data_IF_845787315002
#
_entry.id   IF_845787315002
#
_cell.length_a   1.000
_cell.length_b   1.000
_cell.length_c   1.000
_cell.angle_alpha   90.00
_cell.angle_beta   90.00
_cell.angle_gamma   90.00
#
_symmetry.space_group_name_H-M   'P 1'
#
loop_
_entity.id
_entity.type
_entity.pdbx_description
1 polymer ?
#
# COMPACT_ATOMS: atom_id res chain seq x y z
N UNK A 1 -16.53 11.32 5.40
CA UNK A 1 -16.05 11.92 4.46
C UNK A 1 -16.34 11.54 3.08
N UNK A 2 -16.15 12.23 2.06
CA UNK A 2 -16.56 11.08 0.75
C UNK A 2 -15.53 11.60 -0.23
N UNK A 3 -14.25 12.11 0.47
CA UNK A 3 -13.23 12.07 -0.46
C UNK A 3 -12.14 10.74 -1.23
N UNK A 4 -12.11 10.62 -1.90
CA UNK A 4 -11.45 9.27 -2.63
C UNK A 4 -10.17 9.71 -2.68
N UNK A 5 -8.88 9.67 -2.56
CA UNK A 5 -7.72 10.10 -2.22
C UNK A 5 -7.21 9.53 -3.38
N UNK A 6 -7.52 8.13 -4.02
CA UNK A 6 -7.30 7.29 -5.00
C UNK A 6 -7.58 8.27 -6.18
N UNK A 7 -9.42 8.62 -6.04
CA UNK A 7 -9.62 9.00 -7.23
C UNK A 7 -8.79 9.94 -7.93
N UNK A 8 -8.78 10.92 -6.98
CA UNK A 8 -8.05 12.35 -6.96
C UNK A 8 -6.33 12.05 -7.60
N UNK A 9 -6.14 11.56 -6.97
CA UNK A 9 -3.93 11.24 -7.33
C UNK A 9 -4.61 10.75 -8.93
N UNK A 10 -5.56 9.48 -9.05
CA UNK A 10 -5.37 9.28 -10.43
C UNK A 10 -5.91 10.16 -11.23
N UNK A 11 -6.80 10.85 -11.05
CA UNK A 11 -7.12 12.36 -11.94
C UNK A 11 -5.46 12.84 -12.08
N UNK A 12 -5.10 13.61 -11.44
CA UNK A 12 -3.91 14.22 -11.47
C UNK A 12 -2.73 13.49 -12.72
N UNK A 13 -2.70 12.03 -12.16
CA UNK A 13 -2.15 11.12 -13.20
C UNK A 13 -2.30 11.24 -14.46
N UNK A 14 -3.76 10.87 -14.73
CA UNK A 14 -3.82 11.22 -16.23
C UNK A 14 -3.62 12.72 -16.60
N UNK A 15 -3.85 13.87 -15.79
CA UNK A 15 -3.62 14.83 -16.47
C UNK A 15 -1.90 15.34 -16.38
N UNK A 16 -1.31 14.30 -15.65
CA UNK A 16 0.38 14.40 -15.77
C UNK A 16 0.58 13.23 -17.24
N UNK A 17 -0.22 12.72 -17.68
CA UNK A 17 -0.03 11.75 -19.19
C UNK A 17 0.68 10.55 -18.39
N UNK A 18 0.82 10.45 -17.11
CA UNK A 18 1.30 9.50 -16.95
C UNK A 18 0.62 7.61 -17.78
N UNK A 19 1.74 6.91 -17.49
CA UNK A 19 1.12 5.81 -18.23
C UNK A 19 -0.48 5.15 -17.43
N UNK A 20 -1.28 4.53 -18.39
CA UNK A 20 -2.32 3.98 -17.33
C UNK A 20 -1.85 2.98 -16.39
N UNK A 21 -1.29 2.28 -16.32
CA UNK A 21 -1.16 0.92 -15.42
C UNK A 21 -0.69 2.18 -14.54
N UNK A 22 0.06 2.92 -13.94
CA UNK A 22 0.76 3.78 -13.06
C UNK A 22 -0.74 4.37 -12.56
N UNK A 23 -1.40 5.13 -13.13
CA UNK A 23 -2.95 5.32 -13.05
C UNK A 23 -4.35 4.84 -12.24
N UNK A 24 -3.99 3.22 -12.54
CA UNK A 24 -4.66 2.34 -12.23
C UNK A 24 -4.30 1.68 -11.22
N UNK A 25 -3.09 2.17 -10.73
CA UNK A 25 -2.33 1.60 -9.14
C UNK A 25 -2.70 2.47 -8.33
N UNK A 26 -2.61 3.49 -8.51
CA UNK A 26 -3.21 4.96 -7.63
C UNK A 26 -4.25 4.95 -7.64
N UNK A 27 -5.28 4.99 -8.65
CA UNK A 27 -6.64 4.92 -8.19
C UNK A 27 -7.37 3.82 -7.61
N UNK A 28 -6.67 2.29 -7.38
CA UNK A 28 -7.20 1.17 -6.67
C UNK A 28 -6.38 0.67 -6.04
N UNK A 29 -5.48 1.42 -5.46
CA UNK A 29 -4.02 0.78 -3.96
C UNK A 29 -4.81 0.91 -2.78
N UNK A 30 -6.38 1.41 -2.53
CA UNK A 30 -6.98 1.51 -1.34
C UNK A 30 -7.83 0.11 -1.31
N UNK A 31 -8.26 0.15 -2.47
CA UNK A 31 -9.39 -1.49 -3.01
C UNK A 31 -8.92 -2.10 -3.92
N UNK A 32 -7.90 -2.68 -3.94
CA UNK A 32 -7.09 -3.94 -4.71
C UNK A 32 -7.88 -4.87 -5.45
N UNK A 33 -8.99 -5.39 -4.47
CA UNK A 33 -9.58 -6.25 -5.19
C UNK A 33 -10.61 -5.62 -6.06
N UNK A 34 -10.72 -4.57 -6.55
CA UNK A 34 -11.45 -3.94 -7.77
C UNK A 34 -10.84 -3.63 -8.68
N UNK A 35 -8.99 -3.53 -8.81
CA UNK A 35 -8.54 -3.00 -9.79
C UNK A 35 -8.34 -4.30 -10.70
N UNK A 36 -8.46 -4.25 -12.04
CA UNK A 36 -8.13 -5.09 -13.50
C UNK A 36 -7.03 -6.02 -12.69
N UNK A 37 -7.33 -7.16 -13.14
CA UNK A 37 -6.59 -8.43 -13.01
C UNK A 37 -4.92 -7.77 -13.19
N UNK A 38 -4.58 -7.19 -14.48
CA UNK A 38 -3.14 -6.92 -14.40
C UNK A 38 -2.55 -5.90 -13.81
N UNK A 39 -3.43 -5.10 -12.93
CA UNK A 39 -2.63 -3.81 -12.71
C UNK A 39 -2.77 -4.61 -10.59
N UNK A 40 -3.97 -5.68 -10.56
CA UNK A 40 -4.52 -5.80 -9.31
C UNK A 40 -2.76 -6.19 -8.01
N UNK A 41 -1.80 -7.07 -8.60
CA UNK A 41 -0.89 -7.21 -7.95
C UNK A 41 0.05 -6.30 -7.61
N UNK A 42 0.54 -4.87 -8.67
CA UNK A 42 0.88 -3.57 -8.21
C UNK A 42 0.07 -2.87 -7.45
N UNK A 43 -1.32 -2.96 -7.10
CA UNK A 43 -2.07 -2.16 -6.15
C UNK A 43 -2.08 -2.83 -4.89
N UNK A 44 -1.96 -4.37 -5.17
CA UNK A 44 -1.96 -4.56 -3.67
C UNK A 44 -0.63 -4.57 -3.01
N UNK A 45 0.61 -4.59 -3.66
CA UNK A 45 1.46 -3.91 -3.35
C UNK A 45 1.70 -2.69 -2.61
N UNK A 46 1.17 -1.60 -3.26
CA UNK A 46 1.19 -0.17 -3.08
C UNK A 46 0.33 -0.17 -2.14
N UNK A 47 -1.02 -0.88 -1.49
CA UNK A 47 -1.70 -1.20 -0.25
C UNK A 47 -0.76 -1.68 0.63
N UNK A 48 -0.41 -2.87 0.87
CA UNK A 48 0.57 -2.97 1.81
C UNK A 48 1.65 -2.37 2.29
N UNK A 49 2.30 -1.56 1.52
CA UNK A 49 3.10 -0.58 1.59
C UNK A 49 2.11 0.41 2.62
N UNK A 50 1.06 0.86 2.41
CA UNK A 50 0.08 2.01 3.08
C UNK A 50 0.08 1.41 4.03
N UNK A 51 -0.67 0.28 4.55
CA UNK A 51 -0.82 -0.11 5.44
C UNK A 51 0.39 -0.28 6.89
N UNK A 52 1.66 -0.86 6.27
CA UNK A 52 2.26 -0.95 6.90
C UNK A 52 3.00 0.17 7.61
N UNK A 53 3.26 1.57 7.00
CA UNK A 53 2.95 3.01 7.55
C UNK A 53 2.40 3.33 8.59
N UNK A 54 1.06 2.74 8.01
CA UNK A 54 0.06 3.30 8.96
C UNK A 54 -0.05 2.73 10.35
N UNK A 55 0.22 0.51 10.25
CA UNK A 55 0.65 0.41 11.28
C UNK A 55 1.88 0.78 11.99
N UNK A 56 2.53 1.06 11.71
CA UNK A 56 3.70 1.52 12.51
C UNK A 56 3.34 2.94 13.16
N UNK A 57 2.40 3.64 12.48
CA UNK A 57 2.26 5.72 12.65
C UNK A 57 1.01 5.06 13.95
N UNK A 58 0.62 3.98 14.49
CA UNK A 58 -0.46 3.00 15.59
C UNK A 58 -1.43 3.62 14.76
N UNK A 59 -1.65 4.01 13.15
CA UNK A 59 -3.18 4.79 12.92
C UNK A 59 -4.17 3.40 12.57
N UNK A 60 -3.76 2.37 12.39
CA UNK A 60 -4.29 1.20 12.40
C UNK A 60 -3.98 0.14 13.47
N UNK A 61 -5.38 -0.81 13.40
CA UNK A 61 -4.98 -2.37 14.20
C UNK A 61 -4.52 -3.24 13.06
N UNK A 62 -4.11 -4.14 13.28
CA UNK A 62 -3.75 -5.60 12.10
C UNK A 62 -4.86 -6.17 12.00
N UNK A 63 -5.85 -6.09 12.50
CA UNK A 63 -7.20 -6.83 11.78
C UNK A 63 -7.86 -5.83 10.85
N UNK A 64 -7.80 -4.53 10.29
CA UNK A 64 -8.31 -3.95 9.81
C UNK A 64 -7.09 -4.37 8.16
N UNK A 65 -6.69 -4.36 8.34
CA UNK A 65 -5.95 -5.15 6.89
C UNK A 65 -6.38 -5.85 6.11
N UNK A 66 -6.41 -5.93 5.06
CA UNK A 66 -7.35 -7.41 4.20
C UNK A 66 -6.47 -8.05 4.39
N UNK A 67 -7.35 -9.26 4.89
CA UNK A 67 -6.74 -10.94 4.73
C UNK A 67 -6.20 -11.31 3.00
N UNK A 68 -7.62 -10.79 2.48
CA UNK A 68 -6.47 -11.56 1.45
C UNK A 68 -5.63 -11.19 0.18
N UNK A 69 -5.05 -9.71 0.90
CA UNK A 69 -3.69 -9.35 0.67
C UNK A 69 -2.91 -9.97 1.38
N UNK A 70 -2.84 -10.23 2.68
CA UNK A 70 -2.26 -10.68 3.56
C UNK A 70 -1.39 -11.60 2.95
N UNK A 71 -2.56 -12.92 3.07
CA UNK A 71 -2.19 -14.27 2.02
C UNK A 71 -1.66 -14.38 0.43
N UNK A 72 -2.15 -12.98 0.15
CA UNK A 72 -1.16 -12.79 -1.33
C UNK A 72 0.19 -13.15 -0.81
N UNK A 73 0.80 -12.35 -0.07
CA UNK A 73 1.71 -11.61 0.26
C UNK A 73 2.69 -12.89 1.21
N UNK A 74 2.21 -13.70 1.55
CA UNK A 74 2.21 -15.28 2.88
C UNK A 74 2.62 -14.66 4.24
N UNK A 75 2.20 -13.87 4.48
CA UNK A 75 1.81 -13.04 6.05
C UNK A 75 0.69 -13.53 6.76
N UNK A 76 1.30 -14.74 7.35
CA UNK A 76 -0.06 -15.30 8.24
C UNK A 76 -0.23 -14.78 9.60
N UNK A 77 0.49 -14.31 10.27
CA UNK A 77 0.45 -13.54 11.36
C UNK A 77 0.79 -11.96 11.40
N UNK A 78 0.17 -11.29 12.76
CA UNK A 78 1.08 -10.33 12.99
C UNK A 78 2.12 -10.14 13.34
N UNK A 79 2.44 -10.86 14.15
CA UNK A 79 3.54 -11.28 14.49
C UNK A 79 4.99 -11.03 13.16
N UNK A 80 4.11 -11.59 12.05
CA UNK A 80 5.30 -11.79 10.95
C UNK A 80 5.40 -10.55 10.02
N UNK A 81 3.66 -9.65 10.21
CA UNK A 81 3.47 -8.19 9.74
C UNK A 81 4.42 -7.21 10.31
N UNK A 82 4.42 -7.59 11.33
CA UNK A 82 5.73 -6.49 12.51
C UNK A 82 6.79 -6.53 12.18
N UNK A 83 6.83 -7.68 11.98
CA UNK A 83 8.56 -8.14 12.04
C UNK A 83 8.95 -7.52 10.36
N UNK A 84 8.34 -7.74 9.64
CA UNK A 84 8.18 -6.94 8.38
C UNK A 84 8.63 -5.13 8.65
N UNK A 85 7.66 -5.04 8.97
CA UNK A 85 7.19 -3.69 9.95
C UNK A 85 8.41 -2.79 10.10
N UNK A 86 9.13 -3.43 11.81
CA UNK A 86 10.61 -3.21 11.84
C UNK A 86 11.67 -3.10 11.37
N UNK A 87 11.68 -3.94 10.33
CA UNK A 87 12.73 -3.89 8.92
C UNK A 87 12.82 -3.13 8.42
N UNK A 88 11.91 -2.89 7.86
CA UNK A 88 11.56 -1.49 6.71
C UNK A 88 11.81 -0.19 7.90
N UNK A 89 11.38 -0.16 8.77
CA UNK A 89 11.33 0.97 9.65
C UNK A 89 13.15 0.97 9.57
N UNK A 90 13.95 0.16 10.39
CA UNK A 90 14.93 0.20 10.59
C UNK A 90 15.85 0.53 9.45
N UNK A 91 16.13 -0.31 8.19
CA UNK A 91 16.15 0.60 6.71
C UNK A 91 15.75 1.95 6.20
N UNK A 92 15.24 2.60 6.81
CA UNK A 92 14.41 4.15 6.57
C UNK A 92 15.35 5.13 7.46
N UNK A 93 15.57 4.39 8.55
CA UNK A 93 16.74 4.85 9.93
C UNK A 93 18.02 4.56 8.91
N UNK A 94 18.83 3.86 8.56
CA UNK A 94 19.79 3.57 8.11
C UNK A 94 20.15 4.54 6.77
N UNK A 95 18.92 4.32 5.95
CA UNK A 95 19.44 5.45 5.21
C UNK A 95 19.17 6.81 4.83
N UNK A 96 18.82 7.13 6.32
CA UNK A 96 18.89 8.90 6.76
C UNK A 96 20.29 9.11 7.08
N UNK A 97 20.59 8.17 7.50
CA UNK A 97 22.03 8.09 8.50
C UNK A 97 23.09 8.44 7.76
N UNK A 98 22.90 7.94 6.50
CA UNK A 98 24.23 7.86 5.55
C UNK A 98 24.20 9.28 4.62
N UNK A 99 23.00 10.00 4.99
CA UNK A 99 23.42 11.44 4.40
C UNK A 99 24.39 12.10 4.80
#
# INVERSE_FOLDING_TARGET
>A
SGVNHGEIGAKIAEKWNFPPIIVNVIRYHHSPENAPEDTRTLASVVYLADMLVHYQEKKIEYYQIDQDVLSMFRIPSESQFAKISEKLNSSFEEQKSKK
#
